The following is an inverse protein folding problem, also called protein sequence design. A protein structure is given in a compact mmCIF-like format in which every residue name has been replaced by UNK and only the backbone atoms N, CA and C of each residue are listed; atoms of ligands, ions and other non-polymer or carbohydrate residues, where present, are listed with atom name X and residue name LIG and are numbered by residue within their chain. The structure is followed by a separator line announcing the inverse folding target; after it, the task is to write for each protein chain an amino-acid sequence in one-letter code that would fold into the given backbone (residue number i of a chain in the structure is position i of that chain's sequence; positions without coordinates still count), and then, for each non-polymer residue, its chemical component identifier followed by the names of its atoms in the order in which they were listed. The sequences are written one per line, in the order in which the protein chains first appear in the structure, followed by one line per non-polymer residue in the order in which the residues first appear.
data_IF_595042551321
#
_entry.id   IF_595042551321
#
_cell.length_a   1.000
_cell.length_b   1.000
_cell.length_c   1.000
_cell.angle_alpha   90.00
_cell.angle_beta   90.00
_cell.angle_gamma   90.00
#
_symmetry.space_group_name_H-M   'P 1'
#
loop_
_entity.id
_entity.type
_entity.pdbx_description
1 polymer ?
#
# COMPACT_ATOMS: atom_id res chain seq x y z
N UNK A 1 12.92 31.97 35.44
CA UNK A 1 12.27 32.67 34.43
C UNK A 1 13.11 33.44 33.56
N UNK A 2 13.71 32.14 32.52
CA UNK A 2 13.36 32.05 31.06
C UNK A 2 14.18 30.94 30.49
N UNK A 3 12.38 29.80 29.98
CA UNK A 3 12.20 29.20 29.61
C UNK A 3 12.61 29.53 27.80
N UNK A 4 13.19 28.63 27.14
CA UNK A 4 13.78 29.23 25.97
C UNK A 4 14.27 27.27 25.49
N UNK A 5 13.54 26.41 25.73
CA UNK A 5 13.85 24.85 25.12
C UNK A 5 13.86 24.89 23.31
N UNK A 6 13.93 25.74 22.45
CA UNK A 6 13.50 25.33 21.26
C UNK A 6 13.51 23.90 20.88
N UNK A 7 11.94 23.70 20.79
CA UNK A 7 11.82 22.67 20.00
C UNK A 7 11.90 22.87 18.13
N UNK A 8 12.54 21.95 18.14
CA UNK A 8 12.68 21.51 16.33
C UNK A 8 13.63 20.22 16.17
N UNK A 9 13.07 19.36 16.98
CA UNK A 9 12.84 17.97 16.27
C UNK A 9 12.22 17.97 15.26
N UNK A 10 12.16 18.20 14.15
CA UNK A 10 10.76 17.60 12.89
C UNK A 10 11.86 16.89 11.80
N UNK A 11 11.65 15.76 11.74
CA UNK A 11 12.72 15.14 11.09
C UNK A 11 12.36 15.47 9.25
N UNK A 12 13.08 15.37 8.35
CA UNK A 12 13.03 15.36 7.15
C UNK A 12 11.92 13.72 6.67
N UNK A 13 10.57 13.94 6.96
CA UNK A 13 9.59 13.17 6.97
C UNK A 13 9.86 12.88 5.29
N UNK A 14 9.64 11.75 5.12
CA UNK A 14 10.07 11.51 3.15
C UNK A 14 8.89 11.74 2.95
N UNK A 15 8.91 12.02 1.37
CA UNK A 15 7.47 11.85 1.03
C UNK A 15 6.82 10.55 1.05
N UNK A 16 5.94 10.57 1.18
CA UNK A 16 4.59 8.96 0.83
C UNK A 16 4.26 9.11 -0.30
N UNK A 17 4.67 7.91 -0.57
CA UNK A 17 4.85 7.18 -2.44
C UNK A 17 3.53 6.93 -2.01
N UNK A 18 2.39 7.47 -3.06
CA UNK A 18 1.48 6.31 -3.29
C UNK A 18 0.98 5.07 -4.34
N UNK A 19 0.93 4.62 -3.47
CA UNK A 19 0.72 3.16 -4.48
C UNK A 19 -0.78 2.77 -5.56
N UNK A 20 -0.07 2.92 -6.45
CA UNK A 20 -0.59 2.57 -8.18
C UNK A 20 -1.36 1.06 -7.96
N UNK A 21 -2.33 0.75 -7.80
CA UNK A 21 -3.04 -0.77 -8.02
C UNK A 21 -3.35 -0.90 -9.20
N UNK A 22 -2.85 -1.94 -9.75
CA UNK A 22 -2.94 -2.26 -11.22
C UNK A 22 -4.09 -3.76 -11.44
N UNK A 23 -5.47 -3.57 -11.21
CA UNK A 23 -6.52 -4.65 -10.96
C UNK A 23 -7.17 -4.18 -12.95
N UNK A 24 -6.68 -3.33 -13.34
CA UNK A 24 -7.82 -3.37 -14.50
C UNK A 24 -7.67 -4.21 -15.27
N UNK A 25 -9.01 -5.45 -16.27
CA UNK A 25 -9.08 -5.93 -16.91
C UNK A 25 -9.45 -5.46 -18.52
N UNK A 26 -8.00 -5.88 -19.14
CA UNK A 26 -8.50 -5.57 -20.40
C UNK A 26 -9.05 -6.58 -21.61
N UNK A 27 -9.77 -6.89 -22.35
CA UNK A 27 -10.78 -7.82 -23.48
C UNK A 27 -9.99 -9.03 -23.54
N UNK A 28 -9.85 -9.88 -23.27
CA UNK A 28 -9.39 -11.20 -23.09
C UNK A 28 -8.30 -11.24 -22.37
N UNK A 29 -8.18 -10.45 -21.18
CA UNK A 29 -7.71 -10.81 -19.82
C UNK A 29 -8.34 -11.65 -18.73
N UNK A 30 -7.72 -12.36 -17.97
CA UNK A 30 -8.26 -13.09 -16.71
C UNK A 30 -8.82 -11.62 -15.92
N UNK A 31 -10.18 -11.47 -15.00
CA UNK A 31 -10.26 -11.20 -13.74
C UNK A 31 -9.85 -11.08 -12.78
N UNK A 32 -8.42 -10.72 -12.43
CA UNK A 32 -7.53 -11.31 -11.39
C UNK A 32 -8.20 -10.91 -9.89
N UNK A 33 -8.59 -9.88 -10.04
CA UNK A 33 -9.31 -9.14 -8.16
C UNK A 33 -10.12 -10.75 -7.78
N UNK A 34 -11.46 -10.83 -9.12
CA UNK A 34 -12.58 -11.40 -8.81
C UNK A 34 -11.69 -12.78 -7.86
N UNK A 35 -10.64 -13.50 -8.13
CA UNK A 35 -10.03 -14.48 -7.85
C UNK A 35 -9.61 -14.39 -6.51
N UNK A 36 -8.80 -13.25 -6.25
CA UNK A 36 -8.14 -13.13 -4.95
C UNK A 36 -8.89 -12.05 -4.11
N UNK A 37 -10.11 -11.68 -4.05
CA UNK A 37 -10.45 -10.46 -3.97
C UNK A 37 -10.51 -10.66 -1.56
N UNK A 38 -10.53 -12.05 -1.57
CA UNK A 38 -10.84 -12.32 -0.43
C UNK A 38 -9.51 -12.74 0.10
N UNK A 39 -8.36 -12.63 -0.64
CA UNK A 39 -6.93 -13.15 -0.09
C UNK A 39 -6.79 -11.57 0.52
N UNK A 40 -5.53 -11.68 1.57
CA UNK A 40 -5.13 -10.74 2.54
C UNK A 40 -4.43 -9.67 1.89
N UNK A 41 -4.58 -8.31 2.33
CA UNK A 41 -3.66 -7.45 1.36
C UNK A 41 -2.23 -7.00 2.37
N UNK A 42 -0.77 -7.54 1.56
CA UNK A 42 0.35 -7.35 1.64
C UNK A 42 0.96 -6.48 1.20
N UNK A 43 1.88 -5.21 2.25
CA UNK A 43 2.73 -4.21 1.16
C UNK A 43 3.93 -4.75 2.01
N UNK A 44 4.82 -4.78 0.73
CA UNK A 44 6.15 -4.85 1.01
C UNK A 44 7.29 -3.92 0.93
N UNK A 45 7.66 -3.51 1.84
CA UNK A 45 8.92 -2.68 1.42
C UNK A 45 9.93 -2.94 -0.01
N UNK A 46 10.70 -2.35 -0.70
CA UNK A 46 11.61 -2.45 -1.51
C UNK A 46 12.66 -2.79 -1.01
N UNK A 47 12.53 -2.51 0.71
CA UNK A 47 14.24 -3.72 0.96
C UNK A 47 13.17 -5.13 1.75
N UNK A 48 12.14 -5.19 1.39
CA UNK A 48 11.91 -6.61 1.73
C UNK A 48 10.92 -6.69 2.75
N UNK A 49 11.11 -5.23 3.88
CA UNK A 49 9.82 -5.56 5.61
C UNK A 49 8.50 -5.14 4.83
N UNK A 50 8.28 -5.75 5.81
CA UNK A 50 6.32 -5.76 5.87
C UNK A 50 5.51 -4.14 6.69
N UNK A 51 5.12 -3.86 5.28
CA UNK A 51 5.03 -2.04 6.28
C UNK A 51 3.39 -2.56 6.42
N UNK A 52 2.61 -3.14 5.73
CA UNK A 52 1.44 -3.41 6.31
C UNK A 52 0.44 -4.52 5.85
N UNK A 53 -0.32 -5.31 6.65
CA UNK A 53 -1.22 -6.32 6.30
C UNK A 53 -2.45 -5.93 6.49
N UNK A 54 -3.45 -6.20 6.49
CA UNK A 54 -4.78 -6.16 6.20
C UNK A 54 -6.12 -7.62 5.75
N UNK A 55 -6.52 -8.24 6.52
CA UNK A 55 -7.62 -8.97 6.14
C UNK A 55 -8.61 -8.36 4.70
N UNK A 56 -8.81 -9.12 4.19
CA UNK A 56 -9.78 -8.86 3.27
C UNK A 56 -11.14 -8.69 4.28
N UNK A 57 -11.60 -7.22 3.84
CA UNK A 57 -13.26 -6.73 4.09
C UNK A 57 -14.24 -8.39 3.73
N UNK A 58 -15.58 -8.53 4.45
CA UNK A 58 -16.09 -9.73 4.46
C UNK A 58 -16.56 -9.81 3.16
N UNK A 59 -17.09 -8.80 1.68
CA UNK A 59 -17.65 -8.65 0.72
C UNK A 59 -15.95 -8.63 -0.26
N UNK A 60 -14.67 -8.99 0.18
CA UNK A 60 -13.47 -8.84 -0.50
C UNK A 60 -13.15 -7.58 -1.12
N UNK A 61 -12.36 -7.41 -1.67
CA UNK A 61 -11.44 -6.37 -2.34
C UNK A 61 -12.58 -6.05 -3.41
N UNK A 62 -12.28 -4.42 -2.95
CA UNK A 62 -12.83 -3.72 -4.85
C UNK A 62 -11.50 -2.58 -4.94
N UNK A 63 -11.37 -2.47 -6.28
CA UNK A 63 -10.64 -1.50 -6.44
C UNK A 63 -10.33 -0.01 -5.72
N UNK A 64 -11.34 0.27 -5.59
CA UNK A 64 -11.30 1.36 -4.10
C UNK A 64 -10.96 1.00 -3.27
N UNK A 65 -11.58 0.08 -2.65
CA UNK A 65 -11.24 -0.22 -1.45
C UNK A 65 -9.39 -0.48 -0.84
N UNK A 66 -8.90 -1.00 -2.54
CA UNK A 66 -7.88 -1.15 -2.08
C UNK A 66 -7.21 0.44 -2.10
N UNK A 67 -7.11 1.20 -2.92
CA UNK A 67 -6.65 2.25 -3.09
C UNK A 67 -6.89 3.25 -2.05
N UNK A 68 -7.93 2.71 -0.89
CA UNK A 68 -8.21 3.68 -0.08
C UNK A 68 -6.96 3.18 0.83
N UNK A 69 -5.98 1.87 0.68
CA UNK A 69 -4.98 1.47 1.05
C UNK A 69 -3.28 1.98 1.19
N UNK A 70 -3.47 2.97 1.75
CA UNK A 70 -2.19 4.18 1.70
C UNK A 70 -1.19 4.55 2.77
N UNK A 71 -0.41 3.48 3.12
CA UNK A 71 0.30 3.97 4.48
C UNK A 71 1.53 4.99 4.29
N UNK A 72 1.68 5.80 5.33
CA UNK A 72 2.29 6.79 5.17
C UNK A 72 3.75 6.19 5.56
N UNK A 73 3.95 4.92 5.98
CA UNK A 73 5.37 4.08 5.84
C UNK A 73 5.93 4.11 4.77
N UNK A 74 5.23 3.81 3.46
CA UNK A 74 5.77 3.70 1.95
C UNK A 74 6.86 4.91 1.18
N UNK A 75 7.67 5.03 2.62
CA UNK A 75 8.45 6.47 1.85
C UNK A 75 9.48 6.39 1.10
N UNK A 76 10.42 5.01 0.95
CA UNK A 76 11.29 4.34 0.04
C UNK A 76 10.52 3.72 -1.43
N UNK A 77 8.92 3.31 -0.89
CA UNK A 77 8.41 2.61 -2.03
C UNK A 77 7.66 1.05 -1.68
N UNK A 78 7.16 0.70 -1.63
CA UNK A 78 6.60 -0.78 -1.66
C UNK A 78 5.49 -1.35 -3.01
N UNK A 79 5.77 -2.85 -2.79
CA UNK A 79 4.35 -3.57 -3.80
C UNK A 79 3.58 -4.17 -3.17
N UNK A 80 2.70 -4.52 -3.53
CA UNK A 80 1.08 -4.51 -3.07
C UNK A 80 0.88 -6.14 -3.78
N UNK A 81 0.43 -6.70 -3.13
CA UNK A 81 0.00 -8.31 -2.62
C UNK A 81 -0.90 -8.67 -2.43
N UNK A 82 -2.23 -9.50 -2.92
CA UNK A 82 -3.17 -10.15 -2.61
C UNK A 82 -2.88 -11.63 -2.56
N UNK A 83 -2.36 -12.20 -1.09
CA UNK A 83 -1.96 -13.68 -0.66
C UNK A 83 -0.48 -13.06 -1.25
N UNK A 84 -0.46 -14.14 -1.98
CA UNK A 84 1.17 -14.51 -3.06
C UNK A 84 1.51 -14.05 -4.93
N UNK A 85 -0.29 -13.24 -4.51
CA UNK A 85 -0.26 -12.61 -6.23
C UNK A 85 -0.06 -10.98 -5.95
N UNK A 86 1.01 -10.38 -6.65
CA UNK A 86 1.29 -8.59 -7.32
C UNK A 86 0.23 -7.89 -7.91
N UNK A 87 -0.58 -6.95 -7.03
CA UNK A 87 -1.30 -6.03 -7.78
C UNK A 87 -1.21 -4.80 -7.35
N UNK A 88 0.13 -4.18 -7.52
CA UNK A 88 0.50 -3.07 -7.65
C UNK A 88 2.00 -2.38 -7.17
N UNK A 89 2.39 -1.15 -7.43
CA UNK A 89 3.36 -0.39 -7.05
C UNK A 89 3.55 0.64 -6.73
N UNK A 90 4.32 1.24 -5.96
CA UNK A 90 4.70 2.69 -5.82
C UNK A 90 5.52 3.59 -7.38
N UNK A 91 5.85 2.62 -8.29
CA UNK A 91 7.03 2.85 -9.42
C UNK A 91 6.65 2.48 -10.50
N UNK A 92 4.72 1.92 -10.69
CA UNK A 92 4.11 2.00 -11.85
C UNK A 92 3.98 3.22 -12.55
#
# INVERSE_FOLDING_TARGET
MVLAILARTTAERGTQKLIKYVTDQMEGEPDILTALRHQPLLLRGLDGSTLHVQQAPAHGWTYEGLCAVQPESAVIGCDAFLGTSWVGSTEV
#
